data_IF_825281812714
#
_entry.id   IF_825281812714
#
_cell.length_a   1.000
_cell.length_b   1.000
_cell.length_c   1.000
_cell.angle_alpha   90.00
_cell.angle_beta   90.00
_cell.angle_gamma   90.00
#
_symmetry.space_group_name_H-M   'P 1'
#
loop_
_entity.id
_entity.type
_entity.pdbx_description
1 polymer ?
#
# COMPACT_ATOMS: atom_id res chain seq x y z
N UNK A 1 14.07 -20.78 -12.40
CA UNK A 1 12.41 -20.36 -12.46
C UNK A 1 12.59 -19.72 -13.65
N UNK A 2 11.56 -19.70 -14.57
CA UNK A 2 11.46 -19.20 -15.76
C UNK A 2 11.36 -17.73 -15.32
N UNK A 3 12.03 -16.57 -16.27
CA UNK A 3 11.64 -15.41 -15.91
C UNK A 3 10.49 -15.28 -16.54
N UNK A 4 9.36 -14.80 -15.72
CA UNK A 4 8.43 -13.93 -16.53
C UNK A 4 8.58 -13.17 -17.69
N UNK A 5 7.43 -13.19 -18.57
CA UNK A 5 7.57 -12.49 -19.94
C UNK A 5 7.86 -11.25 -19.30
N UNK A 6 8.63 -10.65 -20.09
CA UNK A 6 8.24 -8.90 -20.00
C UNK A 6 7.55 -8.66 -20.72
N UNK A 7 6.05 -8.12 -20.14
CA UNK A 7 5.38 -7.47 -20.44
C UNK A 7 6.12 -5.70 -20.74
N UNK A 8 6.14 -5.87 -21.61
CA UNK A 8 6.79 -4.39 -22.18
C UNK A 8 5.25 -3.34 -22.44
N UNK A 9 6.03 -1.83 -21.67
CA UNK A 9 5.01 -0.85 -21.29
C UNK A 9 3.91 -0.67 -22.21
N UNK A 10 4.19 -0.76 -23.71
CA UNK A 10 3.31 -0.95 -24.67
C UNK A 10 2.02 -1.58 -24.67
N UNK A 11 2.12 -2.60 -24.22
CA UNK A 11 1.39 -3.99 -24.05
C UNK A 11 0.51 -3.60 -22.23
N UNK A 12 1.07 -2.47 -21.61
CA UNK A 12 0.18 -2.32 -20.34
C UNK A 12 -0.71 -1.21 -20.90
N UNK A 13 0.10 -0.26 -21.30
CA UNK A 13 -0.83 0.93 -21.60
C UNK A 13 -1.48 1.02 -22.82
N UNK A 14 -1.55 0.21 -23.66
CA UNK A 14 -2.57 -0.80 -24.88
C UNK A 14 -3.64 -0.93 -23.82
N UNK A 15 -3.52 -2.16 -23.39
CA UNK A 15 -4.46 -2.46 -22.25
C UNK A 15 -5.29 -1.70 -21.31
N UNK A 16 -4.54 -0.76 -20.42
CA UNK A 16 -5.18 0.46 -20.19
C UNK A 16 -6.50 0.99 -20.93
N UNK A 17 -5.89 1.47 -21.67
CA UNK A 17 -6.79 2.65 -22.86
C UNK A 17 -7.85 1.85 -23.40
N UNK A 18 -8.04 0.21 -23.62
CA UNK A 18 -8.99 -0.66 -23.96
C UNK A 18 -9.54 -0.84 -22.95
N UNK A 19 -9.25 -0.64 -21.92
CA UNK A 19 -10.25 -0.83 -20.78
C UNK A 19 -11.03 0.73 -20.44
N UNK A 20 -10.27 1.45 -20.57
CA UNK A 20 -10.56 2.95 -20.21
C UNK A 20 -11.67 3.26 -21.21
N UNK A 21 -11.54 2.77 -22.44
CA UNK A 21 -12.86 3.09 -23.69
C UNK A 21 -14.09 2.04 -23.51
N UNK A 22 -14.02 1.46 -22.45
CA UNK A 22 -15.45 0.59 -22.00
C UNK A 22 -15.97 0.75 -20.98
N UNK A 23 -15.37 2.00 -19.96
CA UNK A 23 -15.88 2.47 -18.83
C UNK A 23 -16.98 3.62 -19.14
N UNK A 24 -18.13 3.51 -18.36
CA UNK A 24 -18.78 4.77 -18.60
C UNK A 24 -17.93 6.03 -17.60
N UNK A 25 -18.83 7.43 -17.63
CA UNK A 25 -18.35 8.27 -16.98
C UNK A 25 -18.68 8.37 -15.58
N UNK A 26 -19.31 7.78 -15.03
CA UNK A 26 -19.87 7.27 -13.78
C UNK A 26 -19.00 5.85 -13.52
N UNK A 27 -18.53 4.82 -14.22
CA UNK A 27 -17.49 4.03 -13.69
C UNK A 27 -15.79 5.02 -13.36
N UNK A 28 -15.63 5.32 -14.07
CA UNK A 28 -14.43 6.77 -13.98
C UNK A 28 -14.37 7.28 -13.07
N UNK A 29 -15.76 7.66 -12.60
CA UNK A 29 -15.15 8.59 -11.30
C UNK A 29 -15.83 7.32 -9.98
N UNK A 30 -16.14 6.33 -10.19
CA UNK A 30 -15.76 5.87 -9.13
C UNK A 30 -14.95 4.86 -8.94
N UNK A 31 -13.91 4.52 -10.05
CA UNK A 31 -12.51 3.96 -9.83
C UNK A 31 -11.49 5.09 -8.94
N UNK A 32 -11.59 6.70 -8.69
CA UNK A 32 -11.25 7.31 -8.01
C UNK A 32 -11.53 7.67 -6.82
N UNK A 33 -12.60 6.77 -5.96
CA UNK A 33 -13.06 6.65 -4.70
C UNK A 33 -12.70 5.43 -4.03
N UNK A 34 -12.92 5.02 -2.95
CA UNK A 34 -13.03 3.67 -2.15
C UNK A 34 -14.15 2.88 -2.54
N UNK A 35 -13.92 1.70 -2.44
CA UNK A 35 -15.15 0.93 -2.40
C UNK A 35 -16.41 0.68 -1.10
N UNK A 36 -15.52 0.94 -0.10
CA UNK A 36 -15.84 1.09 1.19
C UNK A 36 -17.18 1.78 1.59
N UNK A 37 -17.96 2.19 1.71
CA UNK A 37 -18.82 3.05 2.00
C UNK A 37 -18.22 3.92 4.19
N UNK A 38 -18.49 5.20 3.54
CA UNK A 38 -17.64 5.94 4.71
C UNK A 38 -18.08 5.71 5.99
N UNK A 39 -19.38 5.49 6.24
CA UNK A 39 -19.67 5.16 7.36
C UNK A 39 -19.79 3.60 8.23
N UNK A 40 -19.90 2.81 7.32
CA UNK A 40 -19.62 1.45 7.36
C UNK A 40 -17.85 1.03 8.21
N UNK A 41 -17.23 1.74 7.15
CA UNK A 41 -15.95 1.99 7.44
C UNK A 41 -15.55 2.62 8.74
N UNK A 42 -16.26 3.84 8.96
CA UNK A 42 -15.85 4.25 10.27
C UNK A 42 -16.49 3.66 11.37
N UNK A 43 -17.54 2.94 11.32
CA UNK A 43 -17.84 1.76 12.48
C UNK A 43 -16.98 0.81 12.62
N UNK A 44 -16.27 -0.08 11.29
CA UNK A 44 -15.67 -0.81 11.63
C UNK A 44 -14.01 -0.31 12.27
N UNK A 45 -13.26 0.95 11.93
CA UNK A 45 -12.66 1.09 12.77
C UNK A 45 -12.74 1.27 14.17
N UNK A 46 -14.02 2.59 14.48
CA UNK A 46 -13.94 2.84 15.67
C UNK A 46 -14.69 1.72 17.06
N UNK A 47 -14.85 0.49 15.93
CA UNK A 47 -15.20 -0.40 16.66
C UNK A 47 -14.43 -1.80 17.10
N UNK A 48 -13.34 -1.42 16.46
CA UNK A 48 -12.26 -2.99 16.25
C UNK A 48 -10.39 -2.19 16.66
N UNK A 49 -10.63 -1.39 18.08
CA UNK A 49 -8.96 -0.80 18.09
C UNK A 49 -8.24 -0.32 17.30
N UNK A 50 -9.28 0.72 16.14
CA UNK A 50 -8.91 1.27 14.90
C UNK A 50 -8.12 0.67 13.64
N UNK A 51 -8.48 -0.54 13.78
CA UNK A 51 -7.71 -1.96 12.98
C UNK A 51 -8.72 -2.19 11.85
N UNK A 52 -8.68 -2.69 10.51
CA UNK A 52 -9.28 -3.16 9.65
C UNK A 52 -9.10 -5.15 9.67
N UNK A 53 -10.67 -5.50 9.35
CA UNK A 53 -10.71 -6.81 9.63
C UNK A 53 -9.96 -7.75 8.47
N UNK A 54 -9.68 -6.94 7.28
CA UNK A 54 -9.68 -7.30 5.75
C UNK A 54 -9.20 -5.95 4.60
N UNK A 55 -8.09 -6.29 4.08
CA UNK A 55 -7.68 -5.31 3.08
C UNK A 55 -8.87 -4.23 2.52
N UNK A 56 -8.87 -2.77 2.52
CA UNK A 56 -9.96 -2.21 1.89
C UNK A 56 -9.90 -2.48 0.43
N UNK A 57 -10.89 -2.58 -0.31
CA UNK A 57 -11.01 -2.58 -1.81
C UNK A 57 -11.10 -0.80 -2.79
N UNK A 58 -10.38 -1.02 -3.66
CA UNK A 58 -10.98 0.64 -4.60
C UNK A 58 -10.59 0.04 -5.83
N UNK A 59 -11.63 0.67 -6.65
CA UNK A 59 -11.39 0.46 -8.21
C UNK A 59 -11.78 -0.95 -8.32
N UNK A 60 -12.73 -1.76 -7.76
CA UNK A 60 -13.44 -3.05 -8.10
C UNK A 60 -14.46 -2.97 -9.26
N UNK A 61 -14.25 -3.67 -10.22
CA UNK A 61 -14.78 -3.52 -11.65
C UNK A 61 -15.35 -5.02 -11.94
N UNK A 62 -15.91 -5.70 -11.37
CA UNK A 62 -16.23 -7.48 -11.88
C UNK A 62 -16.51 -7.67 -13.35
N UNK A 63 -17.55 -6.75 -13.39
CA UNK A 63 -17.78 -6.67 -15.25
C UNK A 63 -16.47 -6.80 -15.98
N UNK A 64 -15.56 -6.34 -16.00
CA UNK A 64 -14.10 -6.16 -16.72
C UNK A 64 -12.93 -7.15 -15.99
N UNK A 65 -13.27 -7.56 -14.79
CA UNK A 65 -12.34 -8.63 -14.65
C UNK A 65 -11.69 -7.73 -13.42
N UNK A 66 -12.21 -6.24 -13.03
CA UNK A 66 -10.76 -5.45 -12.43
C UNK A 66 -11.35 -6.28 -10.62
N UNK A 67 -9.87 -6.62 -10.66
CA UNK A 67 -9.92 -6.95 -8.82
C UNK A 67 -9.61 -5.58 -7.85
N UNK A 68 -9.85 -4.48 -8.47
CA UNK A 68 -8.94 -3.49 -7.81
C UNK A 68 -7.89 -3.36 -6.91
N UNK A 69 -6.99 -2.50 -6.24
CA UNK A 69 -6.21 -2.33 -5.33
C UNK A 69 -7.07 -2.92 -4.14
N UNK A 70 -6.64 -3.63 -3.09
CA UNK A 70 -6.47 -4.15 -1.68
C UNK A 70 -5.92 -3.69 -1.21
N UNK A 71 -6.17 -2.33 -0.47
CA UNK A 71 -5.26 -2.14 0.08
C UNK A 71 -5.28 -2.11 2.05
N UNK A 72 -3.90 -2.24 2.46
CA UNK A 72 -3.68 -1.67 4.06
C UNK A 72 -2.72 -1.37 3.68
N UNK A 73 -2.76 -0.31 5.89
CA UNK A 73 -1.66 -0.17 6.65
C UNK A 73 -0.66 -0.29 6.87
N UNK A 74 0.36 0.18 6.95
CA UNK A 74 1.83 -0.77 7.62
C UNK A 74 3.19 -0.06 7.50
N UNK A 75 3.38 1.26 8.00
CA UNK A 75 4.53 1.68 8.63
C UNK A 75 5.21 0.90 9.21
N UNK A 76 4.69 -0.20 10.21
CA UNK A 76 5.69 -1.14 10.82
C UNK A 76 5.32 -2.25 11.05
N UNK A 77 4.41 -2.78 9.96
CA UNK A 77 3.96 -3.92 8.99
C UNK A 77 3.06 -4.18 9.23
N UNK A 78 1.92 -5.25 8.31
CA UNK A 78 0.74 -4.53 8.23
C UNK A 78 0.05 -4.51 9.39
N UNK A 79 -1.12 -3.91 9.19
CA UNK A 79 -2.11 -2.77 10.12
C UNK A 79 -3.44 -3.56 9.69
N UNK A 80 -3.35 -5.22 10.19
CA UNK A 80 -5.49 -5.71 9.92
C UNK A 80 -5.27 -6.59 11.45
N UNK A 81 -6.36 -6.67 12.03
CA UNK A 81 -6.95 -8.13 12.50
C UNK A 81 -6.52 -9.12 12.96
N UNK A 82 -5.50 -9.72 13.22
CA UNK A 82 -5.32 -11.46 13.06
C UNK A 82 -3.69 -11.97 13.13
N UNK A 83 -3.24 -10.26 13.50
CA UNK A 83 -1.71 -10.37 14.11
C UNK A 83 -0.20 -10.63 13.09
N UNK A 84 -0.30 -9.33 12.39
CA UNK A 84 0.83 -9.64 11.05
C UNK A 84 2.17 -9.15 12.32
N UNK A 85 3.38 -8.85 11.85
CA UNK A 85 4.70 -8.81 12.73
C UNK A 85 4.44 -7.68 12.39
N UNK A 86 5.03 -6.99 13.85
CA UNK A 86 5.29 -5.59 14.18
C UNK A 86 6.68 -5.32 13.97
N UNK A 87 7.31 -4.64 12.96
CA UNK A 87 8.73 -3.99 12.91
C UNK A 87 8.49 -2.98 13.47
N UNK A 88 10.16 -2.42 14.11
CA UNK A 88 10.75 -1.22 15.19
C UNK A 88 10.16 -0.26 13.76
N UNK A 89 10.05 0.92 14.65
CA UNK A 89 9.62 2.16 14.07
C UNK A 89 10.37 2.59 12.96
N UNK A 90 10.18 3.10 11.33
CA UNK A 90 11.16 3.37 10.55
C UNK A 90 12.05 4.03 11.24
N UNK A 91 12.09 5.11 12.26
CA UNK A 91 13.11 6.30 12.89
C UNK A 91 14.22 5.01 12.94
N UNK A 92 14.10 4.35 13.96
CA UNK A 92 14.82 3.64 14.95
C UNK A 92 15.43 2.39 13.30
N UNK A 93 14.51 1.63 12.18
CA UNK A 93 15.37 1.33 11.44
C UNK A 93 15.98 2.16 10.49
N UNK A 94 15.92 3.15 10.13
CA UNK A 94 16.53 4.47 9.58
C UNK A 94 18.02 4.35 10.11
N UNK A 95 17.84 4.39 11.79
CA UNK A 95 18.85 5.11 12.07
C UNK A 95 20.28 3.70 12.03
N UNK A 96 20.03 2.59 12.21
CA UNK A 96 20.90 1.41 11.86
C UNK A 96 21.76 1.55 10.35
N UNK A 97 21.44 2.35 9.79
CA UNK A 97 22.26 2.92 8.23
C UNK A 97 22.15 1.09 7.54
N UNK A 98 21.33 0.74 7.91
CA UNK A 98 21.37 -0.98 7.40
C UNK A 98 20.31 -0.93 6.20
N UNK A 99 20.46 -1.52 4.85
CA UNK A 99 19.72 -0.95 3.73
C UNK A 99 19.32 -2.52 3.44
N UNK A 100 20.01 -3.36 3.76
CA UNK A 100 19.98 -4.99 3.74
C UNK A 100 19.47 -5.40 4.30
N UNK A 101 18.96 -5.08 5.83
CA UNK A 101 18.00 -5.46 7.10
C UNK A 101 17.13 -4.70 6.38
N UNK A 102 16.73 -3.51 5.79
CA UNK A 102 15.50 -2.87 5.38
C UNK A 102 14.74 -3.15 4.80
N UNK A 103 15.23 -4.35 3.15
CA UNK A 103 15.17 -5.00 2.23
C UNK A 103 14.26 -5.74 2.62
N UNK A 104 15.46 -6.83 3.36
CA UNK A 104 14.33 -7.88 4.38
C UNK A 104 13.11 -7.54 4.82
N UNK A 105 13.12 -6.64 6.00
CA UNK A 105 11.85 -5.95 6.49
C UNK A 105 10.72 -5.79 5.71
N UNK A 106 10.94 -5.25 4.02
CA UNK A 106 10.34 -4.88 3.08
C UNK A 106 9.94 -6.17 2.37
N UNK A 107 10.36 -7.07 2.35
CA UNK A 107 10.39 -8.33 1.86
C UNK A 107 9.23 -8.89 2.88
N UNK A 108 9.56 -9.14 4.17
CA UNK A 108 8.80 -9.95 5.48
C UNK A 108 7.21 -8.98 5.05
N UNK A 109 7.01 -7.87 5.15
CA UNK A 109 5.87 -6.97 5.10
C UNK A 109 5.16 -7.65 3.89
N UNK A 110 5.39 -7.23 2.80
CA UNK A 110 4.80 -7.71 1.21
C UNK A 110 4.52 -8.94 1.25
N UNK A 111 5.40 -9.90 1.72
CA UNK A 111 4.73 -11.48 1.83
C UNK A 111 3.60 -11.62 2.78
N UNK A 112 3.62 -11.17 3.99
CA UNK A 112 2.32 -10.77 5.22
C UNK A 112 1.44 -9.91 4.52
N UNK A 113 1.64 -8.95 3.92
CA UNK A 113 0.49 -8.44 3.17
C UNK A 113 -0.45 -9.24 1.76
N UNK A 114 0.40 -9.91 1.24
CA UNK A 114 0.06 -10.92 0.18
C UNK A 114 -0.77 -12.29 1.14
N UNK A 115 -0.42 -12.50 2.25
CA UNK A 115 -0.95 -13.70 2.64
C UNK A 115 -2.34 -12.98 3.59
N UNK A 116 -2.62 -11.70 3.54
CA UNK A 116 -3.84 -11.33 4.00
C UNK A 116 -4.82 -10.92 2.60
N UNK A 117 -4.34 -11.14 1.58
CA UNK A 117 -5.08 -10.58 0.55
C UNK A 117 -4.69 -9.27 -0.56
N UNK A 118 -3.44 -8.67 0.48
CA UNK A 118 -3.72 -7.36 0.48
C UNK A 118 -2.66 -7.31 -1.46
N UNK A 119 -2.50 -5.98 -2.02
CA UNK A 119 -2.10 -6.17 -2.81
C UNK A 119 -1.45 -4.23 -3.62
N UNK A 120 -1.76 -3.68 -2.42
CA UNK A 120 -1.24 -2.16 -2.09
C UNK A 120 -0.79 -1.98 -0.24
N UNK A 121 -0.08 -1.72 -0.16
CA UNK A 121 0.49 -1.88 1.32
C UNK A 121 0.94 -0.42 1.28
N UNK A 122 0.44 0.69 2.19
CA UNK A 122 0.85 2.08 2.93
C UNK A 122 2.07 2.16 3.70
N UNK A 123 3.16 1.52 3.27
CA UNK A 123 4.45 1.33 4.30
C UNK A 123 5.37 2.71 4.39
N UNK A 124 5.33 3.21 3.32
CA UNK A 124 6.50 4.60 3.31
C UNK A 124 5.94 5.64 3.62
N UNK A 125 6.35 6.09 4.44
CA UNK A 125 6.67 7.67 4.47
C UNK A 125 7.29 8.18 4.12
N UNK A 126 7.62 9.14 2.74
CA UNK A 126 8.80 9.96 2.27
C UNK A 126 8.72 11.34 2.03
N UNK A 127 7.99 12.03 3.48
CA UNK A 127 7.87 13.17 3.34
C UNK A 127 8.84 13.41 4.34
N UNK A 128 9.31 15.01 3.79
CA UNK A 128 10.54 15.29 4.64
C UNK A 128 9.67 16.08 5.76
N UNK A 129 10.45 16.15 7.21
CA UNK A 129 10.32 17.08 8.41
C UNK A 129 9.96 18.31 8.14
N UNK A 130 9.73 19.29 7.66
CA UNK A 130 10.11 20.64 7.58
C UNK A 130 9.54 21.56 8.43
N UNK A 131 8.42 21.51 9.14
CA UNK A 131 7.86 22.53 9.85
C UNK A 131 7.07 21.41 10.91
N UNK A 132 7.33 22.33 12.38
CA UNK A 132 7.19 21.51 13.72
C UNK A 132 4.99 21.16 13.84
N UNK A 133 4.71 22.26 13.35
CA UNK A 133 3.37 22.38 13.14
C UNK A 133 2.68 21.65 12.02
N UNK A 134 2.93 20.89 11.09
CA UNK A 134 2.87 20.05 10.10
C UNK A 134 2.61 18.77 10.41
N UNK A 135 0.85 18.25 10.83
CA UNK A 135 0.76 16.82 11.24
C UNK A 135 1.12 15.64 10.89
N UNK A 136 1.84 15.63 9.50
CA UNK A 136 2.49 14.55 9.29
C UNK A 136 3.73 14.73 9.66
N UNK A 137 4.27 14.95 11.12
CA UNK A 137 4.97 15.12 11.72
C UNK A 137 5.37 14.60 13.19
N UNK A 138 3.85 13.18 12.80
CA UNK A 138 3.95 12.74 13.63
C UNK A 138 5.14 11.67 13.97
N UNK A 139 6.16 11.61 14.73
CA UNK A 139 7.31 10.75 15.69
C UNK A 139 7.46 9.46 15.15
N UNK A 140 5.68 8.62 15.37
CA UNK A 140 5.85 8.02 14.42
C UNK A 140 5.58 7.60 12.46
N UNK A 141 5.89 8.71 12.26
CA UNK A 141 6.20 8.47 10.93
C UNK A 141 7.37 9.36 10.46
N UNK A 142 8.31 9.25 11.09
CA UNK A 142 9.24 10.03 10.46
C UNK A 142 9.87 9.85 9.14
N UNK A 143 10.09 11.22 8.42
CA UNK A 143 10.50 10.82 6.72
C UNK A 143 11.47 9.83 6.95
N UNK A 144 11.73 8.66 5.92
CA UNK A 144 12.95 8.12 5.35
C UNK A 144 14.15 8.74 4.86
N UNK A 145 15.23 8.78 5.36
CA UNK A 145 16.59 9.11 4.75
C UNK A 145 16.66 8.49 3.37
N UNK A 146 17.46 8.89 2.68
CA UNK A 146 17.72 8.82 0.85
C UNK A 146 18.16 7.44 1.02
N UNK A 147 18.41 6.38 1.64
CA UNK A 147 18.54 4.96 1.51
C UNK A 147 17.55 4.25 1.82
N UNK A 148 16.24 4.96 2.73
CA UNK A 148 14.99 4.07 2.72
C UNK A 148 14.35 3.77 1.07
N UNK A 149 14.88 5.25 0.09
CA UNK A 149 14.32 4.99 -1.10
C UNK A 149 14.98 3.69 -2.07
N UNK A 150 16.51 3.15 -2.03
CA UNK A 150 16.65 2.53 -2.27
C UNK A 150 16.07 0.68 -2.16
N UNK A 151 16.05 0.79 -0.94
CA UNK A 151 15.60 -0.33 -0.15
C UNK A 151 14.08 -1.03 -0.81
N UNK A 152 13.35 0.42 -1.19
CA UNK A 152 11.56 -0.26 -2.05
C UNK A 152 11.89 -0.05 -3.27
N UNK A 153 12.53 -0.38 -4.33
CA UNK A 153 12.73 -0.54 -5.78
C UNK A 153 12.00 -1.71 -5.86
N UNK A 154 10.53 -1.85 -6.57
CA UNK A 154 10.16 -3.17 -6.93
C UNK A 154 11.23 -3.84 -7.90
N UNK A 155 11.24 -5.35 -7.15
CA UNK A 155 12.14 -5.99 -8.24
C UNK A 155 10.93 -6.38 -9.17
N UNK A 156 10.99 -5.51 -10.41
CA UNK A 156 9.61 -6.04 -11.20
C UNK A 156 10.56 -7.35 -11.80
#
# INVERSE_FOLDING_TARGET
MPASPEVGAETIEGRAHELLAQLSSAEKLALLEGDTDFWPGMVEIASRDASHLHPWPAGVLPRLGLAGLQFVDGPRGVVLQGGATTFPAPIARGACWDVDLEERIGVAMASEARSFGANWLAAVCVNLLRHPGWGGNDPRHPAPRRGLRQAFRPQL
#
